data_IF_353553966489
#
_entry.id   IF_353553966489
#
_cell.length_a   1.000
_cell.length_b   1.000
_cell.length_c   1.000
_cell.angle_alpha   90.00
_cell.angle_beta   90.00
_cell.angle_gamma   90.00
#
_symmetry.space_group_name_H-M   'P 1'
#
loop_
_entity.id
_entity.type
_entity.pdbx_description
1 polymer ?
#
# COMPACT_ATOMS: atom_id res chain seq x y z
N UNK A 1 37.51 3.34 -31.83
CA UNK A 1 37.27 3.03 -30.61
C UNK A 1 35.66 3.95 -29.73
N UNK A 2 35.88 4.86 -29.94
CA UNK A 2 34.14 5.45 -28.92
C UNK A 2 33.08 4.39 -30.04
N UNK A 3 32.74 4.04 -31.06
CA UNK A 3 31.59 3.40 -31.57
C UNK A 3 31.27 2.27 -31.11
N UNK A 4 32.97 1.69 -30.44
CA UNK A 4 31.89 -0.01 -30.27
C UNK A 4 31.85 0.01 -28.80
N UNK A 5 32.28 1.46 -27.97
CA UNK A 5 32.12 2.05 -26.27
C UNK A 5 30.71 2.39 -26.05
N UNK A 6 30.33 2.69 -27.23
CA UNK A 6 29.05 3.09 -27.39
C UNK A 6 27.93 2.31 -27.56
N UNK A 7 27.90 1.38 -28.61
CA UNK A 7 27.48 0.19 -28.47
C UNK A 7 27.39 -0.99 -27.33
N UNK A 8 29.06 -1.41 -27.29
CA UNK A 8 28.63 -2.03 -25.33
C UNK A 8 28.08 -1.25 -24.35
N UNK A 9 27.91 -0.06 -24.02
CA UNK A 9 27.25 0.70 -23.12
C UNK A 9 25.07 0.77 -23.82
N UNK A 10 24.88 0.91 -24.52
CA UNK A 10 23.85 0.44 -25.12
C UNK A 10 23.29 -1.13 -24.72
N UNK A 11 24.11 -2.26 -25.70
CA UNK A 11 23.89 -3.48 -24.89
C UNK A 11 23.31 -3.54 -23.37
N UNK A 12 24.69 -3.18 -22.88
CA UNK A 12 24.42 -3.20 -21.18
C UNK A 12 23.29 -2.49 -20.76
N UNK A 13 22.75 -1.31 -21.04
CA UNK A 13 21.68 -0.79 -20.83
C UNK A 13 20.38 -1.67 -20.86
N UNK A 14 20.52 -2.16 -22.07
CA UNK A 14 19.35 -2.59 -22.38
C UNK A 14 19.16 -4.22 -21.65
N UNK A 15 20.22 -5.00 -21.71
CA UNK A 15 20.63 -5.89 -20.24
C UNK A 15 19.74 -5.48 -18.94
N UNK A 16 20.47 -4.91 -18.25
CA UNK A 16 19.78 -4.21 -17.30
C UNK A 16 18.27 -3.80 -17.14
N UNK A 17 18.10 -2.90 -18.33
CA UNK A 17 16.67 -3.14 -18.15
C UNK A 17 15.49 -4.56 -18.48
N UNK A 18 16.39 -4.97 -19.01
CA UNK A 18 15.37 -6.46 -19.62
C UNK A 18 15.65 -7.01 -18.07
N UNK A 19 16.92 -7.11 -17.23
CA UNK A 19 16.87 -8.00 -16.04
C UNK A 19 15.80 -6.89 -14.95
N UNK A 20 15.46 -5.92 -14.75
CA UNK A 20 15.41 -4.97 -13.98
C UNK A 20 13.30 -5.37 -14.11
N UNK A 21 12.79 -5.35 -15.55
CA UNK A 21 11.59 -5.91 -15.33
C UNK A 21 11.76 -7.11 -15.27
N UNK A 22 12.51 -8.14 -15.68
CA UNK A 22 12.11 -9.81 -15.11
C UNK A 22 11.91 -10.10 -13.83
N UNK A 23 12.82 -9.08 -12.86
CA UNK A 23 13.01 -8.98 -11.37
C UNK A 23 11.48 -8.14 -10.97
N UNK A 24 11.35 -7.67 -11.48
CA UNK A 24 10.10 -6.87 -10.80
C UNK A 24 9.09 -7.76 -11.14
N UNK A 25 8.02 -8.57 -12.41
CA UNK A 25 7.73 -9.74 -12.64
C UNK A 25 7.77 -10.71 -12.08
N UNK A 26 8.92 -11.53 -11.24
CA UNK A 26 8.95 -12.41 -10.45
C UNK A 26 9.00 -11.53 -8.97
N UNK A 27 8.92 -10.67 -8.83
CA UNK A 27 8.13 -9.89 -7.11
C UNK A 27 6.86 -9.90 -7.21
N UNK A 28 6.64 -9.43 -8.52
CA UNK A 28 4.95 -10.02 -8.59
C UNK A 28 4.15 -10.80 -8.31
N UNK A 29 5.03 -12.00 -8.78
CA UNK A 29 4.29 -12.87 -9.01
C UNK A 29 4.60 -14.09 -7.15
N UNK A 30 5.59 -13.34 -6.49
CA UNK A 30 5.65 -14.02 -5.55
C UNK A 30 4.90 -13.19 -4.25
N UNK A 31 4.52 -11.69 -4.25
CA UNK A 31 4.03 -10.80 -3.38
C UNK A 31 2.52 -11.22 -3.67
N UNK A 32 1.69 -11.42 -4.97
CA UNK A 32 0.79 -12.08 -5.75
C UNK A 32 0.15 -13.75 -5.55
N UNK A 33 0.98 -14.33 -4.94
CA UNK A 33 0.63 -15.91 -4.78
C UNK A 33 0.71 -15.93 -2.72
N UNK A 34 1.55 -14.79 -2.68
CA UNK A 34 1.40 -14.50 -1.01
C UNK A 34 0.00 -13.93 -0.32
N UNK A 35 -0.60 -13.61 -1.36
CA UNK A 35 -1.51 -12.63 -0.93
C UNK A 35 -2.93 -13.34 -1.36
N UNK A 36 -2.75 -14.61 -2.19
CA UNK A 36 -3.49 -15.66 -2.34
C UNK A 36 -3.48 -16.47 -1.09
N UNK A 37 -2.47 -16.64 -0.41
CA UNK A 37 -2.45 -17.42 0.97
C UNK A 37 -3.06 -16.64 1.69
N UNK A 38 -3.01 -15.51 1.91
CA UNK A 38 -3.46 -14.57 2.96
C UNK A 38 -5.24 -14.75 3.17
N UNK A 39 -5.65 -14.03 1.69
CA UNK A 39 -6.96 -14.27 1.43
C UNK A 39 -7.48 -16.19 1.90
N UNK A 40 -6.88 -16.98 1.80
CA UNK A 40 -7.57 -18.07 2.20
C UNK A 40 -7.55 -18.27 3.71
N UNK A 41 -6.48 -17.43 4.54
CA UNK A 41 -6.29 -17.55 5.97
C UNK A 41 -7.21 -16.67 6.37
N UNK A 42 -7.37 -15.98 5.49
CA UNK A 42 -8.50 -14.66 6.06
C UNK A 42 -9.66 -14.86 6.17
N UNK A 43 -10.48 -16.01 4.95
CA UNK A 43 -11.34 -16.44 4.87
C UNK A 43 -11.81 -17.57 5.93
N UNK A 44 -10.95 -18.13 6.06
CA UNK A 44 -10.81 -19.31 7.54
C UNK A 44 -10.96 -18.38 8.63
N UNK A 45 -10.68 -17.22 8.95
CA UNK A 45 -10.35 -16.87 10.31
C UNK A 45 -12.09 -15.61 10.16
N UNK A 46 -12.67 -15.92 9.06
CA UNK A 46 -13.89 -14.51 9.49
C UNK A 46 -13.63 -13.29 9.10
N UNK A 47 -12.18 -13.39 8.24
CA UNK A 47 -12.09 -11.60 8.23
C UNK A 47 -12.88 -10.82 7.01
N UNK A 48 -13.11 -9.20 7.77
CA UNK A 48 -14.23 -8.82 6.47
C UNK A 48 -13.96 -9.01 5.10
N UNK A 49 -15.08 -8.80 4.58
CA UNK A 49 -15.18 -8.96 2.90
C UNK A 49 -14.39 -8.05 2.39
N UNK A 50 -14.25 -6.21 3.12
CA UNK A 50 -13.72 -5.39 2.41
C UNK A 50 -12.14 -6.01 2.30
N UNK A 51 -11.81 -6.13 3.56
CA UNK A 51 -10.03 -6.82 3.92
C UNK A 51 -9.88 -7.74 2.40
N UNK A 52 -10.51 -8.96 2.23
CA UNK A 52 -10.15 -9.88 1.84
C UNK A 52 -10.36 -8.98 0.10
N UNK A 53 -11.20 -8.52 -0.40
CA UNK A 53 -11.61 -7.83 -1.69
C UNK A 53 -10.46 -6.86 -1.73
N UNK A 54 -10.21 -6.06 -0.93
CA UNK A 54 -8.48 -5.06 -1.08
C UNK A 54 -7.71 -5.93 -1.42
N UNK A 55 -7.56 -7.28 -0.90
CA UNK A 55 -5.98 -8.13 -0.93
C UNK A 55 -6.41 -8.75 -2.28
N UNK A 56 -7.56 -9.20 -2.63
CA UNK A 56 -7.90 -9.74 -4.32
C UNK A 56 -7.60 -8.86 -5.13
N UNK A 57 -8.08 -7.48 -5.23
CA UNK A 57 -7.03 -6.34 -5.82
C UNK A 57 -6.28 -6.43 -5.95
N UNK A 58 -5.64 -6.36 -5.28
CA UNK A 58 -4.03 -5.79 -5.03
C UNK A 58 -3.69 -6.94 -5.75
N UNK A 59 -3.56 -8.18 -5.60
CA UNK A 59 -3.41 -9.42 -6.39
C UNK A 59 -3.30 -9.33 -7.13
N UNK A 60 -4.59 -9.42 -7.93
CA UNK A 60 -4.78 -9.39 -9.65
C UNK A 60 -4.00 -7.70 -10.15
N UNK A 61 -3.87 -6.97 -9.33
CA UNK A 61 -3.04 -5.61 -9.83
C UNK A 61 -1.58 -6.07 -10.20
N UNK A 62 -0.88 -6.83 -8.95
CA UNK A 62 0.46 -7.61 -9.13
C UNK A 62 -0.04 -8.53 -10.38
N UNK A 63 -0.41 -9.06 -10.39
CA UNK A 63 -0.37 -10.07 -11.76
C UNK A 63 -0.33 -9.49 -13.17
N UNK A 64 -1.74 -8.17 -13.11
CA UNK A 64 -1.72 -8.19 -14.65
C UNK A 64 -0.70 -6.56 -14.55
N UNK A 65 0.07 -6.09 -13.97
CA UNK A 65 1.03 -5.25 -13.57
C UNK A 65 0.06 -3.81 -13.91
N UNK A 66 -1.27 -3.83 -13.23
CA UNK A 66 -2.14 -2.83 -13.18
C UNK A 66 -2.32 -1.99 -12.30
N UNK A 67 -1.29 -1.16 -11.56
CA UNK A 67 -1.42 -0.52 -10.00
C UNK A 67 -2.71 0.20 -9.69
N UNK A 68 -2.88 0.69 -11.08
CA UNK A 68 -4.73 2.11 -11.13
C UNK A 68 -5.84 1.11 -10.71
N UNK A 69 -5.81 -0.09 -10.92
CA UNK A 69 -7.12 -0.63 -10.72
C UNK A 69 -7.70 -1.10 -9.04
N UNK A 70 -6.10 -1.21 -8.31
CA UNK A 70 -6.03 -1.69 -6.91
C UNK A 70 -6.46 0.17 -5.99
N UNK A 71 -5.58 1.29 -6.74
CA UNK A 71 -5.71 2.53 -6.04
C UNK A 71 -7.59 3.11 -5.86
N UNK A 72 -7.69 2.90 -7.16
CA UNK A 72 -9.41 3.21 -7.64
C UNK A 72 -10.44 2.70 -6.63
N UNK A 73 -10.03 0.90 -6.67
CA UNK A 73 -11.20 0.41 -5.56
C UNK A 73 -10.71 0.60 -3.87
N UNK A 74 -9.37 0.77 -3.31
CA UNK A 74 -9.28 1.25 -2.33
C UNK A 74 -9.72 2.70 -2.37
N UNK A 75 -9.63 3.29 -3.16
CA UNK A 75 -10.25 5.64 -3.10
C UNK A 75 -11.58 5.08 -3.12
N UNK A 76 -12.43 4.60 -4.00
CA UNK A 76 -13.64 4.37 -3.78
C UNK A 76 -14.43 3.56 -2.32
N UNK A 77 -13.91 2.42 -2.08
CA UNK A 77 -14.31 1.92 -0.52
C UNK A 77 -14.32 2.80 0.44
N UNK A 78 -13.02 3.75 0.46
CA UNK A 78 -13.08 4.47 1.35
C UNK A 78 -13.79 6.16 1.52
N UNK A 79 -13.66 6.82 0.18
CA UNK A 79 -14.71 7.38 -0.12
C UNK A 79 -16.29 7.64 -0.37
N UNK A 80 -16.53 5.99 -0.42
CA UNK A 80 -18.03 6.00 -0.84
C UNK A 80 -18.45 5.25 0.34
N UNK A 81 -17.54 4.33 1.03
CA UNK A 81 -18.76 3.22 2.06
C UNK A 81 -18.11 3.98 3.27
N UNK A 82 -16.75 4.18 3.25
CA UNK A 82 -16.51 4.58 4.46
C UNK A 82 -16.59 6.22 4.59
N UNK A 83 -15.99 7.27 3.91
CA UNK A 83 -16.53 8.63 4.58
C UNK A 83 -18.18 8.88 4.27
N UNK A 84 -18.40 8.51 2.66
CA UNK A 84 -19.88 8.66 2.67
C UNK A 84 -21.07 8.00 3.45
N UNK A 85 -21.07 6.77 3.43
CA UNK A 85 -22.09 6.25 3.99
C UNK A 85 -22.03 5.48 5.96
N UNK A 86 -20.10 6.23 6.12
CA UNK A 86 -20.31 5.84 7.59
C UNK A 86 -20.03 4.52 8.19
N UNK A 87 -19.61 3.61 7.46
CA UNK A 87 -19.30 2.19 6.95
C UNK A 87 -18.32 1.88 8.11
N UNK A 88 -18.42 1.44 9.17
CA UNK A 88 -17.72 0.98 10.50
C UNK A 88 -16.64 -0.14 9.86
N UNK A 89 -16.69 -1.00 9.06
CA UNK A 89 -15.35 -2.23 8.65
C UNK A 89 -14.65 -1.11 7.35
N UNK A 90 -14.78 -0.54 6.65
CA UNK A 90 -13.97 0.01 5.82
C UNK A 90 -12.88 1.39 6.84
N UNK A 91 -13.58 2.05 7.43
CA UNK A 91 -13.20 3.04 8.02
C UNK A 91 -12.11 2.13 9.34
N UNK A 92 -12.69 1.13 9.70
CA UNK A 92 -11.56 0.39 10.99
C UNK A 92 -10.25 -0.26 10.51
N UNK A 93 -10.48 -0.43 9.02
CA UNK A 93 -9.50 -1.07 7.85
C UNK A 93 -8.69 0.34 7.89
N UNK A 94 -9.14 1.12 6.88
CA UNK A 94 -8.67 2.20 6.67
C UNK A 94 -7.05 2.92 8.06
N UNK A 95 -8.46 2.94 9.48
CA UNK A 95 -7.76 3.11 10.25
C UNK A 95 -6.57 2.35 11.05
N UNK A 96 -6.41 0.91 11.27
CA UNK A 96 -5.58 -0.01 11.23
C UNK A 96 -4.41 -0.66 10.18
N UNK A 97 -4.68 0.00 8.83
CA UNK A 97 -3.67 0.53 8.33
C UNK A 97 -2.68 1.68 7.79
N UNK A 98 -3.37 3.00 8.80
CA UNK A 98 -3.11 4.10 9.12
C UNK A 98 -1.49 3.50 10.60
N UNK A 99 -2.30 2.96 11.62
CA UNK A 99 -1.75 2.76 12.35
C UNK A 99 -0.25 2.09 12.20
N UNK A 100 -0.38 1.11 11.82
CA UNK A 100 0.71 0.21 11.29
C UNK A 100 1.44 0.99 10.12
N UNK A 101 0.84 2.08 9.45
CA UNK A 101 2.16 2.71 8.58
C UNK A 101 2.95 3.58 9.92
N UNK A 102 2.01 4.33 10.36
CA UNK A 102 2.94 5.36 11.78
C UNK A 102 3.59 4.88 12.51
N UNK A 103 3.49 3.56 13.13
CA UNK A 103 4.40 2.89 13.68
C UNK A 103 5.66 2.07 13.22
N UNK A 104 5.40 2.19 11.50
CA UNK A 104 6.95 1.81 10.73
C UNK A 104 7.54 3.09 10.47
N UNK A 105 6.53 4.58 10.68
CA UNK A 105 7.40 5.69 10.38
C UNK A 105 8.12 5.88 11.37
N UNK A 106 7.70 5.52 13.03
CA UNK A 106 8.24 6.29 13.93
C UNK A 106 9.41 5.22 14.09
N UNK A 107 9.94 3.95 13.81
CA UNK A 107 10.98 3.21 13.54
C UNK A 107 12.01 3.46 12.91
N UNK A 108 11.18 4.06 12.13
CA UNK A 108 12.32 5.02 10.64
C UNK A 108 12.83 6.17 11.18
N UNK A 109 12.08 7.17 11.83
CA UNK A 109 12.52 8.10 12.23
C UNK A 109 13.76 8.24 13.44
N UNK A 110 13.53 7.15 14.51
CA UNK A 110 14.63 6.83 15.34
C UNK A 110 15.87 6.14 14.80
N UNK A 111 15.75 5.55 13.60
CA UNK A 111 16.82 5.05 12.76
C UNK A 111 17.36 6.05 12.00
N UNK A 112 16.94 7.02 11.76
CA UNK A 112 17.38 8.22 10.87
C UNK A 112 18.36 9.00 11.05
N UNK A 113 19.59 8.92 10.65
CA UNK A 113 20.52 10.48 11.31
C UNK A 113 20.68 11.45 10.41
N UNK A 114 20.22 11.16 9.10
CA UNK A 114 20.37 12.74 7.79
C UNK A 114 19.41 13.51 8.91
N UNK A 115 19.36 14.79 9.01
CA UNK A 115 18.35 15.81 9.35
C UNK A 115 17.35 16.25 8.20
N UNK A 116 17.63 16.01 6.71
CA UNK A 116 16.57 16.78 6.12
C UNK A 116 15.22 15.47 5.85
N UNK A 117 16.38 14.00 5.63
CA UNK A 117 15.10 12.85 5.89
C UNK A 117 14.53 12.59 7.11
N UNK A 118 15.17 12.67 8.20
CA UNK A 118 14.07 12.70 9.75
C UNK A 118 12.73 13.82 9.65
N UNK A 119 13.23 14.84 9.26
CA UNK A 119 12.07 16.18 8.92
C UNK A 119 11.09 15.60 7.78
N UNK A 120 11.67 15.08 6.69
CA UNK A 120 10.44 14.60 6.05
C UNK A 120 9.62 13.44 6.77
N UNK A 121 10.16 12.59 7.35
CA UNK A 121 9.49 11.41 8.30
C UNK A 121 8.40 12.37 9.24
N UNK A 122 9.16 13.12 10.20
CA UNK A 122 8.55 13.43 11.11
C UNK A 122 7.15 14.43 10.49
N UNK A 123 6.93 14.87 9.40
CA UNK A 123 5.94 15.48 8.57
C UNK A 123 5.07 14.56 8.23
N UNK A 124 5.37 12.97 7.40
CA UNK A 124 4.75 12.11 7.37
C UNK A 124 3.85 11.44 8.92
N UNK A 125 4.85 11.30 10.11
CA UNK A 125 3.86 11.02 10.93
C UNK A 125 2.52 12.01 11.63
N UNK A 126 3.09 13.18 11.41
CA UNK A 126 2.15 14.16 11.76
C UNK A 126 0.65 14.31 10.99
N UNK A 127 1.03 14.30 9.86
CA UNK A 127 -0.23 13.50 8.53
C UNK A 127 -0.52 12.81 8.91
N UNK A 128 -0.34 11.19 9.34
CA UNK A 128 -1.06 10.19 9.75
C UNK A 128 -1.66 10.24 10.91
N UNK A 129 -1.16 10.82 12.11
CA UNK A 129 -1.49 11.17 13.17
C UNK A 129 -2.95 11.78 13.11
N UNK A 130 -2.84 12.79 12.36
CA UNK A 130 -4.52 14.06 12.01
C UNK A 130 -5.23 12.76 11.38
N UNK A 131 -4.82 12.14 10.65
CA UNK A 131 -5.52 11.22 9.86
C UNK A 131 -6.24 10.12 10.50
N UNK A 132 -5.82 9.11 11.45
CA UNK A 132 -5.96 8.80 12.80
C UNK A 132 -7.36 9.50 13.32
N UNK A 133 -6.98 10.58 13.92
CA UNK A 133 -8.27 11.51 14.68
C UNK A 133 -8.77 11.80 13.96
N UNK A 134 -9.02 12.33 12.73
CA UNK A 134 -9.92 11.94 11.96
C UNK A 134 -10.72 10.48 11.47
N UNK A 135 -10.46 9.44 11.47
CA UNK A 135 -10.97 8.26 10.99
C UNK A 135 -11.67 8.16 12.68
N UNK A 136 -11.01 8.00 13.86
CA UNK A 136 -11.54 8.21 15.08
C UNK A 136 -12.97 8.76 15.59
N UNK A 137 -12.86 9.68 14.78
CA UNK A 137 -13.71 10.98 14.75
C UNK A 137 -15.03 10.58 14.08
N UNK A 138 -15.18 9.93 12.96
CA UNK A 138 -16.02 9.61 11.77
C UNK A 138 -16.76 7.98 12.79
N UNK A 139 -15.86 7.11 13.17
CA UNK A 139 -16.09 5.85 13.80
C UNK A 139 -16.68 6.44 15.16
N UNK A 140 -16.52 7.24 15.45
CA UNK A 140 -17.58 7.96 16.61
C UNK A 140 -18.60 8.21 16.35
N UNK A 141 -18.74 8.99 15.45
CA UNK A 141 -19.98 9.62 15.04
C UNK A 141 -21.22 8.56 14.87
N UNK A 142 -20.60 7.29 13.84
CA UNK A 142 -21.44 6.18 13.55
C UNK A 142 -22.20 5.77 14.76
N UNK A 143 -21.88 5.93 15.81
CA UNK A 143 -21.77 5.59 16.54
C UNK A 143 -22.96 6.11 17.75
N UNK A 144 -22.90 7.28 17.19
CA UNK A 144 -23.71 8.35 17.84
C UNK A 144 -25.59 8.21 17.43
N UNK A 145 -25.11 7.67 15.95
CA UNK A 145 -26.47 8.11 15.03
C UNK A 145 -27.07 6.32 14.70
N UNK A 146 -26.10 5.73 15.26
CA UNK A 146 -27.17 3.65 15.24
C UNK A 146 -27.66 4.08 16.46
#
# INVERSE_FOLDING_TARGET
IHKLQRQADAKKQDIDRSLAICKEYQQNIKTSSQLQTEILKGAKAGESVYSLLLKACKAISLMTSNSVFYSQIEGDIRAIYGQGLLDPLPLQIELQETQERLTRLREAEQRELDGDSKDRIKRAIKAHEAKIADLESLIKRERITA
#
